data_IF_166095412070
#
_entry.id   IF_166095412070
#
_cell.length_a   1.000
_cell.length_b   1.000
_cell.length_c   1.000
_cell.angle_alpha   90.00
_cell.angle_beta   90.00
_cell.angle_gamma   90.00
#
_symmetry.space_group_name_H-M   'P 1'
#
loop_
_entity.id
_entity.type
_entity.pdbx_description
1 polymer ?
#
# COMPACT_ATOMS: atom_id res chain seq x y z
N UNK A 1 -17.84 -3.92 34.90
CA UNK A 1 -18.99 -3.89 34.43
C UNK A 1 -18.72 -3.26 33.23
N UNK A 2 -19.48 -3.80 31.81
CA UNK A 2 -19.79 -3.53 30.26
C UNK A 2 -18.38 -2.67 29.94
N UNK A 3 -17.16 -3.76 29.29
CA UNK A 3 -17.30 -3.25 27.87
C UNK A 3 -17.54 -3.15 26.75
N UNK A 4 -18.54 -2.35 26.55
CA UNK A 4 -19.15 -1.97 25.74
C UNK A 4 -18.82 -0.82 24.65
N UNK A 5 -18.01 -0.13 24.82
CA UNK A 5 -17.55 1.23 23.52
C UNK A 5 -16.32 1.76 23.38
N UNK A 6 -15.91 0.52 22.04
CA UNK A 6 -15.25 0.81 21.19
C UNK A 6 -15.69 1.32 20.04
N UNK A 7 -15.99 3.01 20.01
CA UNK A 7 -16.45 3.72 19.03
C UNK A 7 -14.84 3.81 17.75
N UNK A 8 -15.46 3.13 16.71
CA UNK A 8 -15.37 3.79 15.28
C UNK A 8 -14.60 5.06 15.35
N UNK A 9 -13.61 4.39 15.20
CA UNK A 9 -12.21 5.57 14.97
C UNK A 9 -11.16 5.26 13.63
N UNK A 10 -10.92 4.24 12.71
CA UNK A 10 -10.48 4.38 11.53
C UNK A 10 -11.49 3.90 10.46
N UNK A 11 -12.49 4.98 9.99
CA UNK A 11 -12.96 5.46 9.00
C UNK A 11 -11.93 6.20 7.91
N UNK A 12 -11.38 5.84 7.31
CA UNK A 12 -11.06 6.64 5.99
C UNK A 12 -11.90 8.10 5.76
N UNK A 13 -11.49 9.19 6.58
CA UNK A 13 -11.75 10.82 6.34
C UNK A 13 -13.10 10.80 5.74
N UNK A 14 -14.44 10.36 7.10
CA UNK A 14 -15.82 10.61 6.64
C UNK A 14 -16.19 11.63 7.38
N UNK A 15 -16.21 12.83 6.82
CA UNK A 15 -16.73 13.98 7.60
C UNK A 15 -17.79 13.11 8.77
N UNK A 16 -17.95 13.43 9.86
CA UNK A 16 -18.86 13.08 10.90
C UNK A 16 -20.13 13.43 10.29
N UNK A 17 -20.92 14.26 9.53
CA UNK A 17 -22.01 14.42 9.48
C UNK A 17 -22.59 13.28 7.88
N UNK A 18 -21.80 12.48 7.52
CA UNK A 18 -22.51 10.70 6.58
C UNK A 18 -23.21 9.84 7.62
N UNK A 19 -22.77 10.18 9.21
CA UNK A 19 -22.49 9.19 9.81
C UNK A 19 -24.32 8.83 10.22
N UNK A 20 -24.60 9.85 10.48
CA UNK A 20 -26.09 10.39 10.74
C UNK A 20 -27.07 10.07 10.01
N UNK A 21 -27.09 10.03 8.55
CA UNK A 21 -28.19 9.59 7.59
C UNK A 21 -28.01 7.89 6.84
N UNK A 22 -26.66 7.08 7.56
CA UNK A 22 -26.70 6.07 7.26
C UNK A 22 -27.25 4.78 8.32
N UNK A 23 -27.96 4.22 7.36
CA UNK A 23 -28.79 2.82 8.04
C UNK A 23 -28.02 1.49 8.40
N UNK A 24 -26.68 1.77 8.08
CA UNK A 24 -25.23 1.05 7.97
C UNK A 24 -25.01 1.34 9.85
N UNK A 25 -24.99 2.63 10.32
CA UNK A 25 -24.41 2.88 11.61
C UNK A 25 -25.00 2.09 12.51
N UNK A 26 -26.15 1.61 12.59
CA UNK A 26 -27.02 0.87 13.79
C UNK A 26 -26.45 -0.21 14.01
N UNK A 27 -25.93 -1.17 12.92
CA UNK A 27 -25.28 -2.46 13.22
C UNK A 27 -23.74 -2.20 13.74
N UNK A 28 -23.09 -1.25 13.89
CA UNK A 28 -22.16 -1.18 14.53
C UNK A 28 -21.54 -0.74 15.90
N UNK A 29 -23.10 -0.87 16.59
CA UNK A 29 -23.42 -0.40 18.08
C UNK A 29 -22.69 -1.66 18.94
N UNK A 30 -22.39 -3.05 18.85
CA UNK A 30 -21.91 -3.62 19.55
C UNK A 30 -21.12 -4.71 18.97
N UNK A 31 -20.00 -4.52 18.13
CA UNK A 31 -19.49 -5.61 17.55
C UNK A 31 -18.49 -6.18 18.96
N UNK A 32 -18.66 -7.63 19.23
CA UNK A 32 -17.94 -8.53 20.21
C UNK A 32 -16.77 -8.94 19.22
N UNK A 33 -15.75 -8.58 19.67
CA UNK A 33 -14.18 -9.57 19.41
C UNK A 33 -14.60 -10.78 19.03
N UNK A 34 -15.50 -11.59 20.15
CA UNK A 34 -16.05 -13.17 19.66
C UNK A 34 -16.23 -13.26 18.47
N UNK A 35 -16.77 -12.36 17.78
CA UNK A 35 -17.53 -12.65 16.62
C UNK A 35 -17.00 -12.56 15.95
N UNK A 36 -15.64 -12.59 15.72
CA UNK A 36 -14.55 -12.75 14.20
C UNK A 36 -15.08 -13.90 13.54
N UNK A 37 -15.82 -14.24 12.89
CA UNK A 37 -15.82 -15.14 11.45
C UNK A 37 -14.31 -16.08 11.45
N UNK A 38 -14.09 -17.37 11.91
CA UNK A 38 -13.04 -17.93 11.59
C UNK A 38 -12.87 -18.15 9.99
N UNK A 39 -11.13 -18.11 9.67
CA UNK A 39 -10.47 -18.67 8.66
C UNK A 39 -11.21 -20.13 8.79
N UNK A 40 -11.22 -20.42 7.03
CA UNK A 40 -11.78 -22.12 7.02
C UNK A 40 -10.76 -22.71 7.24
N UNK A 41 -10.56 -24.42 7.72
CA UNK A 41 -9.22 -24.97 8.45
C UNK A 41 -8.55 -25.28 7.02
N UNK A 42 -7.17 -25.00 6.98
CA UNK A 42 -6.50 -25.06 5.47
C UNK A 42 -5.36 -26.23 5.70
N UNK A 43 -5.13 -26.98 4.96
CA UNK A 43 -4.53 -27.60 4.48
C UNK A 43 -2.61 -27.43 5.26
N UNK A 44 -2.29 -28.48 6.28
CA UNK A 44 -0.69 -27.60 6.28
C UNK A 44 0.18 -28.66 5.67
N UNK A 45 1.27 -27.68 4.72
CA UNK A 45 2.03 -28.39 3.90
C UNK A 45 2.93 -29.53 4.92
N UNK A 46 3.07 -30.43 4.18
CA UNK A 46 3.55 -31.96 5.15
C UNK A 46 5.02 -32.20 6.25
N UNK A 47 5.68 -31.13 5.50
CA UNK A 47 7.15 -31.03 6.31
C UNK A 47 6.78 -30.06 7.23
N UNK A 48 5.19 -29.47 7.37
CA UNK A 48 5.42 -28.68 8.70
C UNK A 48 4.64 -29.36 9.81
N UNK A 49 4.23 -30.31 9.43
CA UNK A 49 3.24 -31.55 9.95
C UNK A 49 3.47 -32.13 11.22
N UNK A 50 4.93 -32.43 11.40
CA UNK A 50 5.72 -33.49 12.16
C UNK A 50 6.45 -33.08 13.30
N UNK A 51 6.30 -31.81 13.87
CA UNK A 51 6.79 -31.20 14.87
C UNK A 51 6.28 -30.73 16.03
N UNK A 52 5.92 -31.03 17.01
CA UNK A 52 5.22 -29.86 18.42
C UNK A 52 5.47 -28.86 18.34
N UNK A 53 4.57 -27.94 18.26
CA UNK A 53 4.67 -26.40 18.52
C UNK A 53 5.33 -26.27 19.44
N UNK A 54 5.36 -26.93 21.04
CA UNK A 54 5.35 -26.35 21.94
C UNK A 54 7.44 -27.03 21.91
N UNK A 55 7.95 -27.11 21.09
CA UNK A 55 9.20 -27.44 21.04
C UNK A 55 10.07 -26.35 19.74
N UNK A 56 9.14 -25.73 19.30
CA UNK A 56 9.53 -24.20 17.95
C UNK A 56 10.60 -23.31 19.27
N UNK A 57 11.60 -22.80 18.68
CA UNK A 57 12.49 -21.72 19.51
C UNK A 57 12.30 -20.34 18.62
N UNK A 58 11.88 -20.54 17.14
CA UNK A 58 12.19 -19.31 16.03
C UNK A 58 10.43 -19.64 15.21
N UNK A 59 9.87 -18.41 14.79
CA UNK A 59 8.82 -18.76 14.39
C UNK A 59 9.56 -18.93 13.28
N UNK A 60 8.51 -19.71 12.68
CA UNK A 60 7.70 -20.45 11.14
C UNK A 60 8.08 -19.16 10.34
N UNK A 61 8.52 -19.21 8.87
CA UNK A 61 8.37 -18.38 7.87
C UNK A 61 7.02 -18.39 7.41
N UNK A 62 6.10 -18.55 7.50
CA UNK A 62 4.57 -19.16 7.15
C UNK A 62 3.97 -18.49 8.39
N UNK A 63 4.65 -18.59 9.43
CA UNK A 63 3.41 -18.29 10.42
C UNK A 63 2.77 -19.70 11.43
N UNK A 64 3.28 -20.72 11.10
CA UNK A 64 2.53 -21.97 11.81
C UNK A 64 3.13 -21.93 12.73
N UNK A 65 2.06 -22.49 13.76
CA UNK A 65 2.66 -22.93 15.27
C UNK A 65 2.36 -21.81 15.70
N UNK A 66 2.48 -20.60 15.46
CA UNK A 66 2.05 -19.21 16.46
C UNK A 66 1.28 -19.29 17.82
N UNK A 67 0.03 -19.67 17.26
CA UNK A 67 -1.08 -20.00 18.22
C UNK A 67 -1.10 -21.79 18.11
N UNK A 68 -0.41 -22.17 19.77
CA UNK A 68 -0.37 -23.81 20.07
C UNK A 68 -1.99 -24.30 19.94
N UNK A 69 -3.01 -23.29 20.30
CA UNK A 69 -4.24 -24.06 20.28
C UNK A 69 -5.01 -24.29 18.87
N UNK A 70 -4.74 -23.16 17.97
CA UNK A 70 -4.90 -23.81 16.33
C UNK A 70 -3.55 -23.40 16.00
N UNK A 71 -2.89 -23.87 15.24
CA UNK A 71 -1.44 -23.37 14.61
C UNK A 71 -1.81 -22.99 13.38
N UNK A 72 -2.96 -22.82 12.50
CA UNK A 72 -3.36 -22.17 11.67
C UNK A 72 -3.44 -21.07 11.16
N UNK A 73 -3.72 -20.23 12.39
CA UNK A 73 -4.18 -19.11 12.72
C UNK A 73 -2.89 -18.05 12.39
N UNK A 74 -3.58 -16.86 11.59
CA UNK A 74 -2.59 -16.06 11.34
C UNK A 74 -1.11 -16.64 10.23
N UNK A 75 -1.65 -17.26 9.76
CA UNK A 75 -0.73 -17.73 8.72
C UNK A 75 -0.57 -17.82 7.29
N UNK A 76 0.23 -17.10 6.11
CA UNK A 76 0.82 -17.31 4.88
C UNK A 76 -0.62 -18.01 4.15
N UNK A 77 -0.85 -17.73 3.26
CA UNK A 77 -1.66 -18.21 2.42
C UNK A 77 -3.02 -18.82 3.08
N UNK A 78 -3.55 -18.19 3.65
CA UNK A 78 -4.63 -18.26 4.62
C UNK A 78 -5.68 -17.50 4.12
N UNK A 79 -7.07 -17.18 5.07
CA UNK A 79 -8.48 -16.93 4.09
C UNK A 79 -8.20 -15.25 5.29
N UNK A 80 -8.42 -14.13 5.33
CA UNK A 80 -8.53 -12.52 5.87
C UNK A 80 -10.08 -13.28 6.99
N UNK A 81 -10.17 -12.72 8.28
CA UNK A 81 -10.90 -13.26 8.92
C UNK A 81 -11.61 -11.49 8.58
N UNK A 82 -13.09 -11.86 9.20
CA UNK A 82 -14.32 -10.76 9.07
C UNK A 82 -14.44 -10.00 10.03
N UNK A 83 -14.41 -8.76 10.65
CA UNK A 83 -15.18 -7.91 11.10
C UNK A 83 -17.25 -8.31 11.42
N UNK A 84 -17.23 -8.26 10.20
CA UNK A 84 -18.87 -7.81 9.63
C UNK A 84 -19.07 -9.20 8.29
N UNK A 85 -20.42 -10.32 8.09
CA UNK A 85 -20.72 -10.38 7.10
C UNK A 85 -20.11 -10.22 5.37
N UNK A 86 -19.76 -10.84 4.69
CA UNK A 86 -19.26 -10.08 3.30
C UNK A 86 -20.76 -10.02 3.02
N UNK A 87 -20.91 -8.66 2.53
CA UNK A 87 -22.47 -7.97 1.43
C UNK A 87 -22.16 -7.91 0.10
N UNK A 88 -22.73 -9.18 -0.71
CA UNK A 88 -22.25 -9.39 -2.16
C UNK A 88 -23.34 -8.71 -2.50
N UNK A 89 -24.51 -8.21 -2.02
CA UNK A 89 -25.75 -7.64 -2.57
C UNK A 89 -24.98 -7.02 -3.35
N UNK A 90 -25.68 -7.27 -4.90
CA UNK A 90 -25.50 -6.17 -5.98
C UNK A 90 -26.35 -5.79 -6.43
N UNK A 91 -27.72 -5.84 -5.18
CA UNK A 91 -29.11 -5.25 -5.13
C UNK A 91 -28.88 -3.57 -4.62
N UNK A 92 -27.97 -2.56 -5.42
CA UNK A 92 -28.34 -1.34 -5.27
C UNK A 92 -28.88 -0.71 -6.65
N UNK A 93 -29.56 0.02 -6.68
CA UNK A 93 -30.02 1.26 -7.48
C UNK A 93 -28.50 1.89 -7.45
N UNK A 94 -27.80 2.26 -9.06
CA UNK A 94 -27.08 3.31 -8.53
C UNK A 94 -25.76 3.51 -8.22
N UNK A 95 -24.91 2.46 -7.85
CA UNK A 95 -23.50 2.74 -6.78
C UNK A 95 -23.14 3.51 -7.80
N UNK A 96 -22.62 4.46 -6.64
CA UNK A 96 -21.58 5.77 -7.50
C UNK A 96 -20.41 5.45 -8.46
N UNK A 97 -20.00 5.52 -9.43
CA UNK A 97 -18.80 5.10 -10.12
C UNK A 97 -17.46 5.53 -8.93
N UNK A 98 -16.50 4.67 -8.44
CA UNK A 98 -15.66 5.08 -7.73
C UNK A 98 -14.93 6.24 -7.84
N UNK A 99 -14.32 6.29 -9.49
CA UNK A 99 -13.91 7.45 -10.31
C UNK A 99 -14.46 9.03 -9.57
N UNK A 100 -16.28 8.92 -9.53
CA UNK A 100 -16.68 10.25 -9.48
C UNK A 100 -16.41 10.49 -7.95
N UNK A 101 -16.38 9.64 -6.64
CA UNK A 101 -15.95 9.90 -5.85
C UNK A 101 -14.99 10.05 -5.08
N UNK A 102 -13.93 9.47 -6.19
CA UNK A 102 -12.43 10.01 -6.36
C UNK A 102 -11.89 11.31 -6.66
N UNK A 103 -12.61 12.00 -7.40
CA UNK A 103 -13.12 13.20 -8.27
C UNK A 103 -13.92 14.49 -7.10
N UNK A 104 -14.64 13.90 -6.73
CA UNK A 104 -16.00 15.15 -5.54
C UNK A 104 -15.12 14.72 -4.08
N UNK A 105 -14.69 13.89 -3.97
CA UNK A 105 -14.64 13.77 -2.66
C UNK A 105 -12.60 13.93 -1.81
N UNK A 106 -12.14 13.89 -2.88
CA UNK A 106 -11.02 13.40 -2.42
C UNK A 106 -10.58 14.35 -3.69
N UNK A 107 -10.36 15.77 -3.83
CA UNK A 107 -9.64 16.49 -4.59
C UNK A 107 -7.89 16.68 -4.40
N UNK A 108 -7.26 16.51 -5.76
CA UNK A 108 -6.13 16.54 -5.75
C UNK A 108 -5.34 17.95 -5.14
N UNK A 109 -5.19 18.63 -3.51
CA UNK A 109 -4.77 19.26 -3.28
C UNK A 109 -3.29 18.97 -2.14
N UNK A 110 -2.29 19.46 -2.36
CA UNK A 110 -0.90 19.06 -1.67
C UNK A 110 -1.11 19.86 -0.60
N UNK A 111 -1.67 18.88 0.35
CA UNK A 111 -1.53 19.44 1.92
C UNK A 111 -0.37 18.72 2.88
N UNK A 112 0.36 19.56 3.11
CA UNK A 112 1.52 19.17 3.62
C UNK A 112 1.94 19.00 5.19
N UNK A 113 1.79 18.02 5.76
CA UNK A 113 1.61 17.19 7.58
C UNK A 113 2.56 18.46 7.96
N UNK A 114 2.81 18.95 9.30
CA UNK A 114 3.95 20.02 9.70
C UNK A 114 4.55 19.70 10.81
N UNK A 115 3.77 18.11 11.39
CA UNK A 115 4.13 17.43 12.80
C UNK A 115 5.00 15.84 12.24
N UNK A 116 4.65 15.53 10.56
CA UNK A 116 5.12 14.05 10.67
C UNK A 116 5.95 14.25 8.80
N UNK A 117 7.22 13.63 9.39
CA UNK A 117 8.08 13.45 7.93
C UNK A 117 7.46 12.29 7.25
N UNK A 118 7.58 12.32 5.76
CA UNK A 118 7.68 10.97 4.97
C UNK A 118 8.06 9.79 4.96
N UNK A 119 8.99 9.57 6.18
CA UNK A 119 9.38 8.23 6.72
C UNK A 119 7.99 7.86 7.74
N UNK A 120 7.00 8.60 8.36
CA UNK A 120 6.07 8.04 8.82
C UNK A 120 4.99 7.34 8.01
N UNK A 121 4.58 8.13 6.28
CA UNK A 121 3.91 7.43 5.46
C UNK A 121 4.58 5.95 5.28
N UNK A 122 5.74 5.81 5.09
CA UNK A 122 6.58 5.29 4.40
C UNK A 122 6.62 3.69 5.39
N UNK A 123 7.19 4.77 6.26
CA UNK A 123 6.90 3.30 7.29
C UNK A 123 5.07 2.16 7.82
N UNK A 124 4.30 3.15 7.80
CA UNK A 124 2.61 2.95 7.46
C UNK A 124 2.81 1.66 6.02
N UNK A 125 3.49 1.97 4.73
CA UNK A 125 3.56 1.27 3.87
C UNK A 125 4.12 -0.17 4.44
N UNK A 126 5.08 -0.35 4.91
CA UNK A 126 6.02 -1.56 5.49
C UNK A 126 5.31 -2.36 6.45
N UNK A 127 4.30 -1.51 7.47
CA UNK A 127 3.75 -2.02 8.16
C UNK A 127 2.31 -3.25 7.55
N UNK A 128 2.08 -2.49 6.67
CA UNK A 128 0.78 -2.58 5.53
C UNK A 128 0.90 -3.63 5.08
N UNK A 129 2.55 -4.06 4.42
CA UNK A 129 3.04 -5.06 3.35
C UNK A 129 3.00 -6.56 4.37
N UNK A 130 3.63 -5.89 5.59
CA UNK A 130 3.76 -7.33 6.62
C UNK A 130 2.89 -7.37 7.16
N UNK A 131 1.73 -7.71 7.28
CA UNK A 131 0.54 -7.74 7.63
C UNK A 131 -0.92 -8.18 6.55
N UNK A 132 -0.86 -7.74 5.45
CA UNK A 132 -1.66 -7.97 4.59
C UNK A 132 -0.71 -7.63 2.98
N UNK A 133 -1.44 -8.48 2.23
CA UNK A 133 -0.97 -9.13 0.88
C UNK A 133 -2.01 -9.45 0.47
N UNK A 134 -2.56 -9.30 -1.06
CA UNK A 134 -4.05 -9.95 -1.60
C UNK A 134 -3.59 -10.62 -3.05
N UNK A 135 -4.33 -12.07 -2.91
CA UNK A 135 -4.41 -12.55 -4.33
C UNK A 135 -5.32 -12.43 -4.88
N UNK A 136 -4.97 -11.89 -6.16
CA UNK A 136 -6.24 -12.00 -7.04
C UNK A 136 -5.96 -12.88 -8.46
N UNK A 137 -7.38 -14.09 -8.60
CA UNK A 137 -9.03 -13.18 -8.36
C UNK A 137 -9.15 -14.13 -7.34
N UNK A 138 -10.26 -13.35 -6.68
CA UNK A 138 -11.28 -14.50 -5.38
C UNK A 138 -11.19 -16.15 -5.96
N UNK A 139 -11.04 -16.45 -5.13
CA UNK A 139 -10.89 -18.02 -5.18
C UNK A 139 -11.74 -18.15 -3.98
N UNK A 140 -13.13 -19.13 -4.47
CA UNK A 140 -14.32 -19.72 -3.65
C UNK A 140 -14.93 -18.68 -2.71
N UNK A 141 -15.61 -18.14 -3.14
CA UNK A 141 -16.39 -17.76 -2.05
C UNK A 141 -16.87 -15.85 -1.45
N UNK A 142 -16.54 -14.96 -2.33
CA UNK A 142 -16.06 -13.89 -1.36
C UNK A 142 -15.32 -13.71 -0.37
N UNK A 143 -14.21 -15.03 -0.06
CA UNK A 143 -13.32 -14.60 0.74
C UNK A 143 -11.82 -14.37 -0.01
N UNK A 144 -11.42 -13.33 0.74
CA UNK A 144 -9.82 -13.23 0.23
C UNK A 144 -8.92 -13.63 0.95
N UNK A 145 -8.09 -14.39 -0.04
CA UNK A 145 -6.89 -15.01 0.72
C UNK A 145 -5.59 -13.74 0.78
N UNK A 146 -4.41 -14.16 1.51
CA UNK A 146 -3.49 -13.49 2.29
C UNK A 146 -2.25 -14.03 1.53
N UNK A 147 -0.99 -13.46 1.20
CA UNK A 147 0.03 -14.29 1.11
C UNK A 147 0.80 -13.97 2.01
N UNK A 148 0.48 -13.41 3.07
CA UNK A 148 1.61 -12.99 4.07
C UNK A 148 1.05 -13.67 5.25
N UNK A 149 2.24 -13.71 6.59
CA UNK A 149 1.33 -13.93 7.61
C UNK A 149 0.69 -12.43 8.29
N UNK A 150 -0.11 -13.33 9.54
CA UNK A 150 -0.81 -11.78 10.10
C UNK A 150 0.00 -10.97 11.06
N UNK A 151 1.16 -11.44 11.12
CA UNK A 151 1.92 -11.34 12.38
C UNK A 151 2.94 -10.34 11.91
N UNK A 152 3.22 -9.31 12.84
CA UNK A 152 4.58 -8.31 12.48
C UNK A 152 5.63 -9.14 12.53
N UNK A 153 6.23 -9.77 12.05
CA UNK A 153 7.26 -10.66 11.70
C UNK A 153 8.13 -9.95 10.87
N UNK A 154 8.27 -9.25 10.67
CA UNK A 154 9.27 -8.33 8.97
C UNK A 154 9.25 -9.59 7.86
N UNK A 155 8.28 -10.32 7.47
CA UNK A 155 7.78 -11.18 6.69
C UNK A 155 8.27 -10.11 4.98
N UNK A 156 8.01 -9.26 5.30
CA UNK A 156 8.56 -8.26 3.94
C UNK A 156 9.96 -8.01 4.01
N UNK A 157 10.71 -9.18 4.30
CA UNK A 157 12.38 -8.95 4.79
C UNK A 157 12.61 -10.25 4.15
N UNK A 158 11.91 -11.35 5.07
CA UNK A 158 12.50 -12.80 5.24
C UNK A 158 11.47 -13.73 4.50
N UNK A 159 10.82 -12.89 3.77
CA UNK A 159 9.55 -14.26 3.03
C UNK A 159 8.69 -14.70 3.66
N UNK A 160 7.21 -15.06 3.16
CA UNK A 160 6.57 -16.26 3.75
C UNK A 160 6.55 -17.26 3.51
N UNK A 161 7.66 -18.12 3.12
CA UNK A 161 7.88 -19.50 2.85
C UNK A 161 9.10 -19.61 3.33
N UNK A 162 9.81 -21.21 3.25
CA UNK A 162 10.83 -21.45 3.28
C UNK A 162 11.69 -21.24 1.97
N UNK A 163 10.82 -21.86 1.24
CA UNK A 163 11.78 -21.27 -0.62
C UNK A 163 12.59 -19.72 -0.92
N UNK A 164 11.59 -19.21 -0.33
CA UNK A 164 11.95 -17.38 -0.75
C UNK A 164 12.89 -17.15 0.37
N UNK A 165 12.67 -17.68 1.89
CA UNK A 165 13.42 -17.27 3.08
C UNK A 165 14.85 -17.92 2.58
N UNK A 166 15.13 -19.13 2.04
CA UNK A 166 16.32 -20.16 1.86
C UNK A 166 17.29 -19.18 0.13
N UNK A 167 15.90 -18.74 -0.23
CA UNK A 167 16.52 -18.03 -1.77
C UNK A 167 17.33 -16.52 -1.46
N UNK A 168 16.54 -16.16 -0.15
CA UNK A 168 17.16 -14.38 0.04
C UNK A 168 18.65 -14.59 1.09
N UNK A 169 18.86 -16.27 1.13
CA UNK A 169 19.62 -16.48 2.22
C UNK A 169 21.60 -16.39 1.77
N UNK A 170 22.40 -16.21 2.37
CA UNK A 170 23.75 -16.82 1.66
C UNK A 170 24.66 -18.42 2.48
N UNK A 171 23.89 -18.85 2.84
CA UNK A 171 24.17 -20.07 4.09
C UNK A 171 25.41 -20.08 4.43
N UNK A 172 25.72 -18.72 4.76
CA UNK A 172 27.03 -18.43 5.37
C UNK A 172 27.46 -17.25 6.54
N UNK A 173 27.72 -17.35 7.91
CA UNK A 173 27.81 -16.30 8.36
C UNK A 173 26.14 -15.89 8.76
N UNK A 174 25.32 -16.55 8.53
CA UNK A 174 23.93 -16.04 8.98
C UNK A 174 23.48 -15.04 7.88
N UNK A 175 23.93 -15.02 7.30
CA UNK A 175 23.89 -13.26 6.04
C UNK A 175 22.94 -13.46 5.12
N UNK A 176 21.82 -12.56 4.95
CA UNK A 176 21.16 -12.19 4.07
C UNK A 176 22.16 -11.83 2.24
N UNK A 177 21.80 -12.28 1.24
CA UNK A 177 22.09 -11.70 0.05
C UNK A 177 21.87 -10.57 -0.56
N UNK A 178 23.60 -9.94 -0.31
CA UNK A 178 23.85 -8.55 -0.84
C UNK A 178 24.76 -8.21 -1.92
N UNK A 179 25.12 -7.27 -2.66
CA UNK A 179 26.32 -7.10 -3.18
C UNK A 179 26.90 -5.42 -2.34
N UNK A 180 28.35 -4.98 -3.14
CA UNK A 180 28.32 -3.83 -3.12
C UNK A 180 28.49 -3.07 -4.17
N UNK A 181 27.86 -1.81 -3.70
CA UNK A 181 27.39 -0.57 -4.99
C UNK A 181 28.53 0.34 -4.02
N UNK A 182 29.14 0.73 -5.01
CA UNK A 182 29.70 2.55 -4.42
C UNK A 182 30.07 2.84 -3.10
N UNK A 183 30.55 1.40 -2.27
CA UNK A 183 30.53 1.63 -0.70
C UNK A 183 29.59 0.99 -0.12
N UNK A 184 28.55 1.28 -0.47
CA UNK A 184 26.81 0.35 0.40
C UNK A 184 26.46 -0.82 -0.07
N UNK A 185 26.13 -1.67 1.38
CA UNK A 185 25.67 -3.21 0.97
C UNK A 185 24.16 -2.53 0.15
N UNK A 186 23.40 -3.06 -1.03
CA UNK A 186 22.55 -3.27 -1.23
C UNK A 186 22.17 -5.12 -1.75
N UNK A 187 20.73 -4.86 -1.48
CA UNK A 187 20.20 -6.46 -2.25
C UNK A 187 20.80 -6.48 -3.89
N UNK A 188 20.94 -7.83 -4.29
CA UNK A 188 21.48 -8.19 -5.64
C UNK A 188 20.51 -7.57 -6.23
N UNK A 189 20.60 -7.19 -7.29
CA UNK A 189 19.36 -6.87 -8.75
C UNK A 189 18.99 -8.28 -9.47
N UNK A 190 17.51 -8.34 -9.79
CA UNK A 190 17.39 -9.05 -10.67
C UNK A 190 17.66 -9.06 -11.88
N UNK A 191 18.10 -10.40 -12.57
CA UNK A 191 18.51 -10.16 -14.02
C UNK A 191 17.42 -10.50 -15.08
N UNK A 192 16.35 -10.73 -15.23
CA UNK A 192 15.14 -10.46 -16.22
C UNK A 192 13.71 -10.63 -14.55
N UNK A 193 13.60 -9.38 -14.68
CA UNK A 193 12.01 -8.95 -13.93
C UNK A 193 10.52 -9.14 -14.89
N UNK A 194 9.94 -10.08 -13.99
CA UNK A 194 8.75 -10.59 -14.69
C UNK A 194 7.44 -9.71 -14.02
N UNK A 195 6.31 -9.30 -14.53
CA UNK A 195 5.33 -8.62 -13.88
C UNK A 195 5.08 -8.94 -12.75
N UNK A 196 5.47 -9.57 -12.16
CA UNK A 196 5.28 -10.13 -10.48
C UNK A 196 6.27 -9.01 -10.06
N UNK A 197 7.45 -8.63 -10.65
CA UNK A 197 8.00 -7.85 -9.62
C UNK A 197 8.21 -6.87 -9.13
N UNK A 198 7.27 -6.15 -9.86
CA UNK A 198 6.59 -4.95 -9.68
C UNK A 198 7.78 -3.48 -10.38
N UNK A 199 8.95 -4.80 -11.35
CA UNK A 199 9.46 -3.89 -12.31
C UNK A 199 9.75 -4.03 -13.36
N UNK A 200 8.66 -4.79 -13.80
CA UNK A 200 8.74 -5.48 -15.31
C UNK A 200 9.21 -4.54 -16.45
N UNK A 201 9.09 -3.34 -15.95
CA UNK A 201 8.59 -2.20 -17.31
C UNK A 201 10.44 -1.27 -17.48
N UNK A 202 11.45 -2.22 -17.04
CA UNK A 202 12.73 -1.69 -16.77
C UNK A 202 13.23 -1.77 -18.13
N UNK A 203 13.32 -0.56 -19.07
CA UNK A 203 13.58 -0.19 -20.09
C UNK A 203 15.68 0.41 -20.07
N UNK A 204 15.71 0.66 -19.28
CA UNK A 204 17.20 1.21 -19.43
C UNK A 204 18.56 0.66 -18.28
N UNK A 205 19.52 0.86 -18.88
CA UNK A 205 20.82 0.17 -18.42
C UNK A 205 21.02 1.23 -16.76
N UNK A 206 20.78 0.77 -15.75
CA UNK A 206 20.68 1.39 -14.56
C UNK A 206 19.74 1.76 -13.65
N UNK A 207 18.09 1.11 -14.11
CA UNK A 207 17.09 1.02 -13.26
C UNK A 207 17.25 -0.32 -12.28
N UNK A 208 16.82 -0.16 -11.03
CA UNK A 208 17.16 -1.40 -9.87
C UNK A 208 16.32 -1.83 -9.43
N UNK A 209 15.91 -3.15 -10.04
CA UNK A 209 15.12 -4.01 -9.38
C UNK A 209 15.48 -5.22 -8.77
N UNK A 210 15.68 -5.02 -7.18
CA UNK A 210 15.96 -5.79 -6.07
C UNK A 210 15.45 -7.20 -6.12
N UNK A 211 16.04 -8.21 -5.74
CA UNK A 211 16.18 -9.32 -5.54
C UNK A 211 15.84 -9.21 -4.04
N UNK A 212 14.65 -9.99 -3.64
CA UNK A 212 14.05 -9.40 -2.20
C UNK A 212 12.69 -10.16 -1.67
N UNK A 213 12.81 -11.02 -0.57
CA UNK A 213 11.59 -11.76 0.05
C UNK A 213 10.37 -10.96 -0.08
N UNK A 214 10.42 -10.14 -0.18
CA UNK A 214 8.87 -9.23 -1.25
C UNK A 214 8.60 -8.17 -2.14
N UNK A 215 8.53 -9.13 -3.38
CA UNK A 215 8.49 -8.04 -4.88
C UNK A 215 8.16 -6.81 -4.95
N UNK A 216 7.10 -6.24 -3.76
CA UNK A 216 6.46 -4.79 -3.73
C UNK A 216 7.36 -3.90 -3.22
N UNK A 217 8.57 -4.31 -2.77
CA UNK A 217 9.67 -3.23 -2.58
C UNK A 217 10.40 -2.46 -3.19
N UNK A 218 9.98 -3.42 -5.18
CA UNK A 218 10.18 -2.50 -6.04
C UNK A 218 8.92 -1.78 -6.19
N UNK A 219 7.82 -1.53 -5.66
CA UNK A 219 7.13 -0.24 -5.84
C UNK A 219 7.21 1.07 -6.07
N UNK A 220 8.00 1.93 -5.26
CA UNK A 220 8.29 2.91 -5.19
C UNK A 220 9.78 3.11 -4.27
N UNK A 221 11.19 4.02 -5.01
CA UNK A 221 12.13 4.09 -4.25
C UNK A 221 12.14 4.21 -2.91
N UNK A 222 11.49 4.76 -2.42
CA UNK A 222 11.16 5.08 -0.90
C UNK A 222 10.90 3.55 0.08
N UNK A 223 10.32 3.00 -0.28
CA UNK A 223 9.51 1.44 0.08
C UNK A 223 11.41 0.26 -0.25
N UNK A 224 11.63 0.54 -1.06
CA UNK A 224 12.94 -0.01 -1.49
C UNK A 224 13.87 0.53 -0.10
N UNK A 225 13.94 1.79 -0.46
CA UNK A 225 14.92 2.39 0.96
C UNK A 225 14.47 1.53 2.56
N UNK A 226 13.69 1.23 2.63
CA UNK A 226 13.03 0.92 4.14
C UNK A 226 13.81 -0.89 4.12
N UNK A 227 12.93 -1.48 3.08
CA UNK A 227 13.60 -3.11 3.11
C UNK A 227 14.99 -2.48 3.34
N UNK A 228 16.02 -2.33 2.36
CA UNK A 228 17.40 -1.80 2.10
C UNK A 228 18.11 -1.84 3.20
N UNK A 229 17.58 -0.63 4.56
CA UNK A 229 17.51 -0.13 5.71
C UNK A 229 17.76 -2.08 6.51
N UNK A 230 16.66 -2.60 6.54
CA UNK A 230 16.23 -3.79 7.31
C UNK A 230 17.25 -5.12 6.75
N UNK A 231 17.51 -5.13 5.92
CA UNK A 231 18.40 -6.01 5.40
C UNK A 231 19.74 -5.92 5.87
N UNK A 232 20.37 -4.61 5.63
CA UNK A 232 21.40 -4.46 6.08
C UNK A 232 21.52 -4.53 7.87
N UNK A 233 20.52 -4.32 8.34
CA UNK A 233 20.55 -4.06 9.56
C UNK A 233 20.20 -6.07 10.23
N UNK A 234 20.39 -6.61 9.43
CA UNK A 234 19.85 -7.89 9.64
C UNK A 234 21.30 -8.72 9.68
N UNK A 235 22.15 -7.91 8.28
CA UNK A 235 23.46 -8.31 8.13
C UNK A 235 24.28 -8.07 9.38
N UNK A 236 24.09 -6.13 10.08
CA UNK A 236 25.21 -5.96 10.78
C UNK A 236 25.03 -7.04 12.32
N UNK A 237 23.76 -6.78 12.70
CA UNK A 237 23.28 -7.94 13.92
C UNK A 237 24.10 -9.26 13.71
N UNK A 238 23.96 -9.90 12.43
CA UNK A 238 24.33 -11.57 12.31
C UNK A 238 26.22 -11.48 12.26
N UNK A 239 26.56 -10.39 11.51
CA UNK A 239 28.25 -9.92 12.07
C UNK A 239 28.47 -9.79 13.56
N UNK A 240 27.85 -8.91 14.30
CA UNK A 240 27.81 -8.97 14.97
C UNK A 240 27.93 -10.08 16.50
N UNK A 241 27.01 -10.88 16.05
CA UNK A 241 26.65 -11.97 16.63
C UNK A 241 27.16 -12.84 16.86
N UNK A 242 27.98 -12.95 15.34
CA UNK A 242 29.37 -13.84 15.06
C UNK A 242 30.83 -13.83 15.65
N UNK A 243 30.86 -12.46 15.46
CA UNK A 243 32.09 -11.92 16.67
C UNK A 243 32.02 -12.43 17.74
N UNK A 244 30.67 -12.02 18.48
CA UNK A 244 30.47 -12.45 20.19
C UNK A 244 30.33 -13.69 20.47
N UNK A 245 30.26 -14.49 19.60
CA UNK A 245 30.03 -16.14 19.67
C UNK A 245 30.17 -16.71 18.35
N UNK A 246 31.40 -17.19 18.37
CA UNK A 246 32.38 -17.68 16.96
C UNK A 246 32.02 -19.18 16.68
N UNK A 247 31.79 -20.01 17.76
CA UNK A 247 30.86 -21.18 17.82
C UNK A 247 29.74 -21.56 17.26
N UNK A 248 28.70 -20.37 16.84
CA UNK A 248 27.55 -20.57 16.85
C UNK A 248 27.77 -20.77 14.99
N UNK A 249 26.69 -21.80 14.88
CA UNK A 249 26.49 -21.94 13.60
C UNK A 249 25.32 -20.95 12.60
N UNK A 250 25.62 -21.12 11.14
CA UNK A 250 25.05 -20.27 9.69
C UNK A 250 23.56 -20.30 10.43
N UNK A 251 23.13 -21.41 10.61
CA UNK A 251 21.49 -21.23 10.91
C UNK A 251 20.96 -20.42 12.37
N UNK A 252 21.83 -20.26 13.57
CA UNK A 252 21.71 -19.71 14.51
C UNK A 252 22.20 -18.72 13.98
N UNK A 253 22.89 -18.37 14.24
CA UNK A 253 23.12 -16.70 13.64
C UNK A 253 22.25 -15.90 13.10
N UNK A 254 21.49 -16.71 11.92
CA UNK A 254 20.83 -16.00 11.30
C UNK A 254 19.52 -15.99 12.05
N UNK A 255 19.35 -16.41 12.69
CA UNK A 255 17.67 -17.16 13.34
C UNK A 255 17.78 -15.95 14.53
N UNK A 256 18.56 -15.86 15.15
CA UNK A 256 18.82 -14.86 16.36
C UNK A 256 18.92 -13.59 15.78
N UNK A 257 19.79 -13.38 14.42
CA UNK A 257 19.81 -11.86 13.77
C UNK A 257 18.52 -11.39 13.27
N UNK A 258 17.40 -12.52 12.78
CA UNK A 258 16.21 -12.38 12.40
C UNK A 258 15.07 -12.15 13.38
N UNK A 259 15.27 -12.90 14.92
CA UNK A 259 14.67 -12.69 15.64
C UNK A 259 14.58 -10.91 16.34
N UNK A 260 15.94 -10.91 16.58
CA UNK A 260 16.38 -9.82 16.78
C UNK A 260 15.58 -8.09 16.10
N UNK A 261 15.84 -8.20 14.92
CA UNK A 261 15.55 -7.15 13.72
C UNK A 261 13.63 -7.22 13.71
N UNK A 262 12.98 -8.57 14.04
CA UNK A 262 11.89 -8.84 14.48
C UNK A 262 11.02 -7.60 15.68
N UNK A 263 12.17 -7.95 16.65
CA UNK A 263 11.59 -7.19 17.90
C UNK A 263 12.18 -5.73 17.74
N UNK A 264 13.12 -5.46 17.06
CA UNK A 264 13.36 -3.82 16.77
C UNK A 264 12.27 -3.59 15.87
N UNK A 265 11.63 -4.09 14.70
CA UNK A 265 10.32 -3.98 14.00
C UNK A 265 9.22 -3.48 14.66
N UNK A 266 8.81 -4.79 15.78
CA UNK A 266 7.46 -4.72 16.77
C UNK A 266 7.55 -3.30 17.80
N UNK A 267 8.69 -3.32 18.40
CA UNK A 267 8.92 -1.97 19.36
C UNK A 267 8.94 -0.65 18.44
N UNK A 268 9.33 -0.62 16.96
CA UNK A 268 8.94 0.51 16.33
C UNK A 268 8.00 0.83 16.27
N UNK A 269 7.01 -0.23 15.30
CA UNK A 269 5.60 -0.06 14.94
C UNK A 269 4.77 0.35 16.08
N UNK A 270 4.90 -0.53 17.16
CA UNK A 270 4.17 -0.39 18.90
C UNK A 270 4.02 1.01 19.45
N UNK A 271 5.25 1.39 19.45
CA UNK A 271 5.89 2.34 20.11
C UNK A 271 6.49 3.79 19.71
N UNK A 272 6.69 3.46 18.48
CA UNK A 272 6.91 5.52 17.90
C UNK A 272 5.87 5.34 16.44
N UNK A 273 5.52 4.08 15.65
CA UNK A 273 4.49 4.57 14.70
C UNK A 273 2.98 4.84 14.71
N UNK A 274 2.62 3.10 15.83
CA UNK A 274 0.91 3.12 15.99
C UNK A 274 1.04 4.48 17.08
N UNK A 275 1.55 5.15 17.87
CA UNK A 275 0.81 6.14 18.49
C UNK A 275 0.66 7.09 17.89
N UNK A 276 1.45 8.13 16.29
CA UNK A 276 1.23 8.56 15.84
C UNK A 276 -0.36 8.58 15.31
N UNK A 277 -0.58 7.81 15.06
CA UNK A 277 -1.78 7.46 14.33
C UNK A 277 -3.53 7.07 15.44
N UNK A 278 -3.28 6.55 16.21
CA UNK A 278 -4.21 5.90 17.66
C UNK A 278 -4.20 6.85 18.54
N UNK A 279 -2.53 7.93 18.56
CA UNK A 279 -2.96 8.46 20.14
C UNK A 279 -1.89 7.22 21.59
N UNK A 280 -1.20 7.84 21.84
CA UNK A 280 -0.26 7.11 22.95
C UNK A 280 -1.59 6.43 24.27
N UNK A 281 -1.79 7.91 24.68
CA UNK A 281 -3.26 7.66 25.34
C UNK A 281 -4.18 6.91 24.99
N UNK A 282 -4.36 6.67 24.00
CA UNK A 282 -5.66 5.50 23.93
C UNK A 282 -4.89 4.25 23.97
N UNK A 283 -3.71 3.77 22.92
CA UNK A 283 -3.23 2.59 23.21
C UNK A 283 -2.70 2.20 24.75
N UNK A 284 -2.54 2.93 25.58
CA UNK A 284 -2.62 2.77 26.96
C UNK A 284 -3.23 2.21 27.40
N UNK A 285 -4.80 3.21 27.45
CA UNK A 285 -6.21 2.39 28.03
C UNK A 285 -6.19 1.55 27.06
N UNK A 286 -6.11 1.10 26.35
CA UNK A 286 -6.80 -0.07 25.81
C UNK A 286 -5.36 -1.36 26.19
N UNK A 287 -4.85 -1.32 26.49
CA UNK A 287 -4.04 -2.45 27.01
C UNK A 287 -3.04 -2.85 25.34
N UNK A 288 -2.90 -2.05 24.40
CA UNK A 288 -1.83 -2.28 23.09
C UNK A 288 -0.48 -2.16 23.07
N UNK A 289 -0.56 -1.25 24.51
CA UNK A 289 1.32 -0.74 24.69
C UNK A 289 1.08 -0.67 26.17
N UNK A 290 2.17 -0.99 27.00
CA UNK A 290 2.17 -0.84 28.52
C UNK A 290 3.60 0.43 28.67
N UNK A 291 3.55 1.17 29.71
CA UNK A 291 4.31 1.65 30.47
C UNK A 291 4.71 0.82 31.33
N UNK A 292 5.51 -0.37 31.74
CA UNK A 292 6.22 -1.24 32.45
C UNK A 292 7.65 -1.19 32.33
N UNK A 293 8.18 -1.54 33.45
CA UNK A 293 9.35 -1.67 33.63
C UNK A 293 10.25 -3.62 33.38
N UNK A 294 8.96 -4.24 33.09
CA UNK A 294 9.10 -5.83 33.27
C UNK A 294 8.87 -6.14 32.06
N UNK A 295 8.54 -7.54 32.20
CA UNK A 295 7.92 -8.35 30.91
C UNK A 295 6.58 -8.46 31.06
N UNK A 296 6.12 -7.95 29.83
CA UNK A 296 4.61 -8.37 29.80
C UNK A 296 4.48 -9.37 28.79
N UNK A 297 3.49 -10.27 30.07
CA UNK A 297 3.28 -11.79 29.52
C UNK A 297 2.52 -12.27 29.04
N UNK A 298 1.55 -11.83 28.15
CA UNK A 298 0.37 -11.17 28.63
C UNK A 298 -0.55 -12.19 26.92
N UNK A 299 0.29 -13.01 26.25
CA UNK A 299 0.22 -13.96 25.40
C UNK A 299 -1.41 -14.70 25.52
N UNK A 300 -2.33 -14.96 24.87
CA UNK A 300 -3.39 -15.64 24.68
C UNK A 300 -3.71 -16.05 23.35
N UNK A 301 -3.95 -17.97 23.68
CA UNK A 301 -4.18 -18.77 22.95
C UNK A 301 -5.56 -18.63 22.23
N UNK A 302 -6.18 -18.47 23.07
CA UNK A 302 -7.79 -18.14 22.91
C UNK A 302 -7.98 -16.94 21.47
N UNK A 303 -6.86 -15.81 21.37
CA UNK A 303 -7.07 -14.70 20.75
C UNK A 303 -6.98 -15.08 19.36
N UNK A 304 -8.10 -14.43 18.45
CA UNK A 304 -7.77 -14.71 16.95
C UNK A 304 -6.66 -13.78 16.30
N UNK A 305 -5.29 -13.85 15.61
CA UNK A 305 -4.53 -13.00 15.26
C UNK A 305 -4.22 -12.68 13.73
N UNK A 306 -5.36 -13.49 13.57
CA UNK A 306 -5.95 -13.45 11.62
C UNK A 306 -6.08 -12.18 11.57
N UNK A 307 -5.19 -11.44 10.40
CA UNK A 307 -5.61 -10.02 9.99
C UNK A 307 -6.93 -9.86 9.69
N UNK A 308 -8.06 -8.65 10.13
CA UNK A 308 -8.80 -8.55 9.53
C UNK A 308 -9.03 -7.86 7.86
N UNK A 309 -10.13 -8.38 7.01
CA UNK A 309 -10.77 -7.89 5.20
C UNK A 309 -10.16 -6.55 5.56
N UNK A 310 -11.79 -6.01 6.58
CA UNK A 310 -11.25 -4.23 6.85
C UNK A 310 -10.47 -3.68 6.90
N UNK A 311 -9.08 -4.61 7.44
CA UNK A 311 -8.04 -3.64 7.72
C UNK A 311 -7.57 -3.41 6.47
N UNK A 312 -7.02 -4.83 5.72
CA UNK A 312 -5.96 -4.96 5.27
C UNK A 312 -6.28 -4.12 3.47
N UNK A 313 -7.56 -3.91 3.44
CA UNK A 313 -8.18 -4.20 2.17
C UNK A 313 -9.20 -2.39 2.18
N UNK A 314 -9.18 -1.89 3.35
CA UNK A 314 -10.01 -0.43 3.52
C UNK A 314 -9.08 0.42 4.42
N UNK A 315 -9.02 -0.31 5.83
CA UNK A 315 -8.53 0.75 7.21
C UNK A 315 -7.78 1.05 6.90
N UNK A 316 -6.33 0.11 7.24
CA UNK A 316 -5.03 0.84 7.16
C UNK A 316 -4.30 1.65 5.62
N UNK A 317 -5.62 1.49 4.42
CA UNK A 317 -5.18 2.21 3.54
C UNK A 317 -4.80 3.80 3.55
N UNK A 318 -5.01 3.90 4.66
CA UNK A 318 -5.29 5.42 5.30
C UNK A 318 -3.73 6.54 5.05
N UNK A 319 -2.78 5.89 4.81
CA UNK A 319 -1.34 6.04 4.33
C UNK A 319 -1.31 6.88 3.22
N UNK A 320 -2.29 5.93 2.66
CA UNK A 320 -2.56 6.93 0.69
C UNK A 320 -2.51 7.98 0.97
N UNK A 321 -3.41 8.29 1.75
CA UNK A 321 -3.62 10.63 2.20
C UNK A 321 -2.25 11.02 2.56
N UNK A 322 -1.15 10.29 3.02
CA UNK A 322 0.04 10.73 3.06
C UNK A 322 0.71 10.75 2.18
N UNK A 323 0.85 10.49 1.01
CA UNK A 323 1.68 10.38 -0.26
C UNK A 323 1.83 11.84 -0.76
N UNK A 324 3.27 12.47 -0.89
CA UNK A 324 3.18 13.25 -1.50
C UNK A 324 3.06 13.32 -2.60
N UNK A 325 1.83 13.81 -3.56
CA UNK A 325 1.31 14.32 -4.79
C UNK A 325 2.09 15.17 -5.44
N UNK A 326 3.69 15.49 -5.70
CA UNK A 326 4.31 16.07 -6.43
C UNK A 326 4.14 15.66 -8.01
N UNK A 327 2.96 16.40 -8.86
CA UNK A 327 3.44 16.74 -10.19
C UNK A 327 3.51 18.28 -10.40
N UNK A 328 4.55 18.63 -10.83
CA UNK A 328 5.16 19.98 -11.03
C UNK A 328 5.48 19.96 -12.65
N UNK A 329 4.97 19.28 -13.30
CA UNK A 329 5.07 19.26 -15.04
C UNK A 329 4.25 20.83 -15.44
N UNK A 330 3.36 21.17 -14.64
CA UNK A 330 2.71 22.54 -15.38
C UNK A 330 3.54 23.48 -14.74
N UNK A 331 3.83 23.40 -14.15
CA UNK A 331 5.03 24.73 -13.02
C UNK A 331 6.46 24.97 -13.08
N UNK A 332 6.76 23.61 -13.69
CA UNK A 332 8.42 23.46 -13.87
C UNK A 332 8.79 23.35 -15.57
N UNK A 333 7.07 23.47 -16.81
CA UNK A 333 7.43 23.56 -17.91
C UNK A 333 7.42 25.39 -17.96
N UNK A 334 8.52 25.70 -18.48
CA UNK A 334 8.88 26.93 -18.88
C UNK A 334 7.78 26.99 -20.34
N UNK A 335 7.23 26.18 -20.93
CA UNK A 335 6.41 26.58 -22.48
C UNK A 335 4.91 26.01 -22.17
N UNK A 336 5.00 26.17 -20.92
CA UNK A 336 3.56 25.72 -20.74
C UNK A 336 2.68 26.57 -20.93
N UNK A 337 1.15 26.76 -21.46
CA UNK A 337 0.51 27.29 -22.42
C UNK A 337 -0.03 28.60 -22.11
N UNK A 338 -0.24 28.48 -20.44
CA UNK A 338 -0.86 29.89 -19.73
C UNK A 338 0.68 30.79 -19.49
N UNK A 339 2.19 30.29 -19.31
CA UNK A 339 2.96 31.12 -19.63
C UNK A 339 2.52 32.63 -20.00
N UNK A 340 2.86 33.66 -19.33
CA UNK A 340 3.65 35.05 -20.65
C UNK A 340 4.92 34.86 -20.55
N UNK A 341 4.95 35.98 -21.87
CA UNK A 341 6.09 36.46 -22.10
C UNK A 341 6.56 35.33 -23.69
N UNK A 342 8.02 35.89 -24.12
CA UNK A 342 8.64 35.53 -25.09
C UNK A 342 7.81 33.67 -25.91
N UNK A 343 8.12 32.72 -24.44
CA UNK A 343 7.78 31.59 -24.66
C UNK A 343 6.20 31.23 -24.55
N UNK A 344 5.23 31.82 -24.16
CA UNK A 344 3.63 31.83 -23.96
C UNK A 344 3.36 32.57 -25.12
N UNK A 345 1.77 32.26 -25.02
CA UNK A 345 0.70 32.50 -25.73
C UNK A 345 0.79 34.77 -25.77
N UNK A 346 0.40 35.05 -26.68
CA UNK A 346 -0.77 36.79 -26.21
C UNK A 346 -1.87 36.13 -25.47
N UNK A 347 -1.88 37.29 -24.90
CA UNK A 347 -3.32 36.93 -23.85
C UNK A 347 -4.91 36.89 -24.68
N UNK A 348 -4.58 37.55 -26.17
CA UNK A 348 -5.46 37.10 -27.24
C UNK A 348 -5.75 35.55 -28.03
N UNK A 349 -4.14 35.37 -28.24
CA UNK A 349 -3.93 34.29 -28.35
C UNK A 349 -4.70 32.79 -27.45
N UNK A 350 -4.41 33.18 -26.25
CA UNK A 350 -4.40 31.90 -25.28
C UNK A 350 -6.13 32.02 -24.67
N UNK A 351 -7.00 33.05 -24.99
CA UNK A 351 -8.18 33.19 -25.21
C UNK A 351 -9.21 32.45 -26.03
N UNK A 352 -8.15 32.46 -27.61
CA UNK A 352 -8.65 31.75 -28.48
C UNK A 352 -8.50 30.03 -28.15
N UNK A 353 -6.92 29.76 -27.40
CA UNK A 353 -6.51 28.16 -27.03
C UNK A 353 -7.53 27.59 -26.16
N UNK A 354 -7.78 28.51 -25.22
CA UNK A 354 -9.17 28.30 -24.28
C UNK A 354 -10.57 27.95 -25.24
N UNK A 355 -10.63 27.91 -26.05
CA UNK A 355 -12.03 27.82 -26.80
C UNK A 355 -11.84 26.17 -26.90
N UNK A 356 -10.15 25.44 -26.94
CA UNK A 356 -10.02 24.06 -27.58
C UNK A 356 -11.36 23.00 -26.88
N UNK A 357 -11.50 22.02 -27.51
CA UNK A 357 -12.22 20.59 -27.02
C UNK A 357 -11.67 19.76 -27.77
N UNK A 358 -11.75 18.66 -27.25
CA UNK A 358 -11.24 17.25 -27.46
C UNK A 358 -12.43 16.89 -28.92
N UNK A 359 -13.69 17.41 -28.80
CA UNK A 359 -14.74 17.42 -29.43
C UNK A 359 -14.58 17.87 -30.87
N UNK A 360 -13.75 19.03 -30.41
CA UNK A 360 -13.69 19.79 -31.91
C UNK A 360 -12.19 19.34 -33.13
N UNK A 361 -11.29 19.00 -31.94
CA UNK A 361 -10.35 18.50 -32.56
C UNK A 361 -10.51 16.84 -33.68
N UNK A 362 -11.14 15.92 -33.27
CA UNK A 362 -12.15 15.05 -33.84
C UNK A 362 -12.78 15.34 -35.00
N UNK A 363 -14.18 15.88 -34.83
CA UNK A 363 -14.69 17.01 -36.00
C UNK A 363 -13.82 17.62 -37.13
N UNK A 364 -12.52 18.00 -36.75
CA UNK A 364 -12.09 18.42 -38.03
C UNK A 364 -11.04 17.78 -38.65
N UNK A 365 -10.06 16.55 -37.67
CA UNK A 365 -9.24 15.57 -38.28
C UNK A 365 -10.16 14.43 -38.24
N UNK A 366 -11.33 13.93 -38.12
CA UNK A 366 -11.98 12.70 -38.44
C UNK A 366 -12.87 12.93 -39.24
N UNK A 367 -13.39 11.65 -39.99
CA UNK A 367 -14.59 11.85 -40.95
C UNK A 367 -16.38 11.78 -39.63
N UNK A 368 -16.14 12.62 -39.30
CA UNK A 368 -17.27 12.88 -38.16
C UNK A 368 -18.49 14.13 -38.14
N UNK A 369 -19.02 14.07 -37.98
CA UNK A 369 -20.49 15.18 -38.36
C UNK A 369 -21.25 15.96 -37.31
N UNK A 370 -21.24 14.66 -36.60
CA UNK A 370 -21.79 15.10 -35.39
C UNK A 370 -21.66 14.48 -34.04
N UNK A 371 -21.01 15.07 -33.13
CA UNK A 371 -20.47 15.10 -32.09
C UNK A 371 -21.30 15.97 -30.51
N UNK A 372 -20.94 15.32 -29.63
CA UNK A 372 -21.29 16.22 -28.00
C UNK A 372 -20.42 16.80 -27.90
N UNK A 373 -20.68 17.87 -26.84
CA UNK A 373 -19.78 19.35 -27.11
C UNK A 373 -18.49 18.64 -25.75
N UNK A 374 -19.00 17.88 -24.89
CA UNK A 374 -18.18 17.09 -23.56
C UNK A 374 -18.59 15.75 -23.83
N UNK A 375 -17.14 15.24 -25.02
CA UNK A 375 -17.40 13.79 -24.88
C UNK A 375 -16.13 12.98 -23.88
N UNK A 376 -15.92 13.24 -22.67
CA UNK A 376 -15.55 12.75 -21.72
C UNK A 376 -16.95 11.80 -21.05
N UNK A 377 -18.07 12.85 -21.42
CA UNK A 377 -19.13 12.03 -20.84
C UNK A 377 -20.24 11.54 -21.80
N UNK A 378 -21.14 10.96 -21.67
CA UNK A 378 -22.20 10.10 -22.04
C UNK A 378 -23.19 11.06 -23.28
N UNK A 379 -23.90 11.07 -24.03
CA UNK A 379 -24.45 12.46 -24.67
C UNK A 379 -25.68 12.20 -23.99
N UNK A 380 -26.59 13.45 -23.53
CA UNK A 380 -27.55 13.63 -23.07
C UNK A 380 -28.06 14.85 -23.41
N UNK A 381 -30.02 15.13 -23.87
CA UNK A 381 -31.01 15.26 -23.89
C UNK A 381 -30.48 16.98 -23.25
N UNK A 382 -30.18 17.31 -22.16
CA UNK A 382 -30.07 18.39 -21.08
C UNK A 382 -29.06 19.47 -21.36
N UNK A 383 -27.80 18.76 -21.39
CA UNK A 383 -26.41 19.16 -20.51
C UNK A 383 -25.54 18.48 -22.13
N UNK A 384 -25.78 17.69 -22.58
CA UNK A 384 -24.92 17.34 -23.67
C UNK A 384 -25.06 16.71 -25.01
N UNK A 385 -25.61 17.41 -25.62
CA UNK A 385 -26.01 16.44 -26.50
C UNK A 385 -25.71 16.13 -27.67
N UNK A 386 -25.77 15.34 -28.81
CA UNK A 386 -24.91 15.51 -29.88
C UNK A 386 -25.56 16.85 -31.00
N UNK A 387 -24.21 17.52 -31.50
CA UNK A 387 -24.57 18.73 -32.12
C UNK A 387 -23.89 18.38 -33.27
N UNK A 388 -24.19 19.24 -34.10
CA UNK A 388 -23.60 19.44 -35.44
C UNK A 388 -21.94 19.81 -35.29
N UNK A 389 -20.75 19.37 -35.91
CA UNK A 389 -19.03 19.46 -35.77
C UNK A 389 -19.08 21.15 -35.65
N UNK A 390 -20.15 21.92 -36.42
CA UNK A 390 -19.86 23.27 -36.94
C UNK A 390 -20.50 24.04 -36.26
N UNK A 391 -21.54 23.74 -34.66
CA UNK A 391 -21.72 24.59 -33.99
C UNK A 391 -20.31 24.24 -32.98
N UNK A 392 -19.61 23.60 -32.79
CA UNK A 392 -18.64 23.56 -31.75
C UNK A 392 -17.34 24.55 -32.30
N UNK A 393 -17.06 25.13 -31.30
CA UNK A 393 -16.33 26.89 -31.65
C UNK A 393 -14.90 25.79 -31.80
N UNK A 394 -14.04 26.77 -33.21
CA UNK A 394 -13.10 26.53 -33.31
C UNK A 394 -12.17 27.24 -32.96
N UNK A 395 -10.71 27.01 -32.96
CA UNK A 395 -9.49 27.40 -32.40
C UNK A 395 -9.79 28.69 -33.39
N UNK A 396 -9.20 30.26 -33.34
CA UNK A 396 -9.35 31.31 -34.72
C UNK A 396 -7.86 31.28 -34.58
N UNK A 397 -7.07 30.77 -35.87
CA UNK A 397 -5.68 31.00 -36.07
C UNK A 397 -5.41 32.14 -36.66
N UNK A 398 -6.55 33.03 -37.29
CA UNK A 398 -5.67 34.51 -37.92
C UNK A 398 -5.22 35.06 -36.88
N UNK A 399 -5.10 35.19 -35.48
CA UNK A 399 -4.45 35.36 -34.37
C UNK A 399 -3.09 35.28 -34.24
N UNK A 400 -2.33 33.97 -35.17
CA UNK A 400 -1.10 33.94 -35.50
C UNK A 400 -0.65 34.49 -36.82
N UNK A 401 -1.38 35.40 -37.16
CA UNK A 401 -0.93 35.88 -38.52
C UNK A 401 0.10 36.99 -38.36
N UNK A 402 1.80 36.89 -38.75
CA UNK A 402 2.77 37.28 -38.55
C UNK A 402 2.82 38.59 -39.71
N UNK A 403 2.78 39.61 -39.76
CA UNK A 403 3.44 41.03 -40.82
C UNK A 403 4.17 40.32 -42.16
N UNK A 404 3.99 40.12 -43.42
CA UNK A 404 4.60 40.46 -44.28
C UNK A 404 5.70 40.66 -43.88
N UNK A 405 6.87 40.73 -43.34
CA UNK A 405 8.49 41.06 -43.95
C UNK A 405 8.52 41.55 -45.20
N UNK A 406 8.47 42.96 -45.00
CA UNK A 406 9.07 43.50 -46.27
C UNK A 406 10.34 43.18 -46.18
N UNK A 407 10.64 43.04 -47.53
CA UNK A 407 12.11 42.46 -48.43
C UNK A 407 12.94 43.78 -47.78
N UNK A 408 13.96 44.08 -46.94
CA UNK A 408 14.86 44.47 -47.05
C UNK A 408 16.25 44.47 -47.52
#
# INVERSE_FOLDING_TARGET
MDNKHLYLMVFVLLPVVVLSQCPFAAQFKEIDRNHVQQSDKMEVPLEDSVRSCSKLKYRSYNGYCNNLKVPTRGMAYSYYARLIPSDDSRNQSALPLPKMISEKLYPSKPIIDKDYSLASMQYGQVVAHDISDRIMPLLNGNKQKTTVTSYLDLSVIYGNNKEVADHIRVFKEGLLKTEMRNGQEFPKLLKKPTIGDNCSDMREPGESCYDVGDTRANQNPQLAMMHILFIREHNRIARKLLQLNPNWTDEKVYQEARKINIAQHQHIAFYQYLPIVLGRKNMLEKKIIYDADGYIDDYNEDVDATALDEHGNAAFRYYHTQIAGHLNTRVGDRYWYEHSGELGFTLEQLNEIRKSSLSKILCENANITKIQKDIFHLPNSETNRETNCEEIPAVNLMLWKEPKRENS
#
